data_IF_632846685137
#
_entry.id   IF_632846685137
#
_cell.length_a   1.000
_cell.length_b   1.000
_cell.length_c   1.000
_cell.angle_alpha   90.00
_cell.angle_beta   90.00
_cell.angle_gamma   90.00
#
_symmetry.space_group_name_H-M   'P 1'
#
loop_
_entity.id
_entity.type
_entity.pdbx_description
1 polymer ?
#
# COMPACT_ATOMS: atom_id res chain seq x y z
N UNK A 1 4.87 -44.93 -18.09
CA UNK A 1 3.36 -44.28 -18.53
C UNK A 1 2.57 -42.90 -17.47
N UNK A 2 2.90 -43.12 -16.14
CA UNK A 2 2.25 -42.78 -15.21
C UNK A 2 2.86 -40.87 -14.94
N UNK A 3 4.51 -41.51 -15.20
CA UNK A 3 5.48 -40.25 -15.23
C UNK A 3 5.18 -39.27 -15.88
N UNK A 4 4.77 -39.68 -17.12
CA UNK A 4 4.15 -38.74 -18.69
C UNK A 4 2.72 -37.95 -18.30
N UNK A 5 2.03 -38.71 -17.60
CA UNK A 5 0.61 -38.08 -16.62
C UNK A 5 0.70 -36.67 -15.80
N UNK A 6 1.99 -37.10 -15.22
CA UNK A 6 2.03 -36.13 -13.71
C UNK A 6 2.86 -35.56 -14.69
N UNK A 7 3.70 -35.23 -15.33
CA UNK A 7 4.85 -34.03 -16.09
C UNK A 7 3.50 -33.26 -17.32
N UNK A 8 2.76 -34.01 -17.75
CA UNK A 8 1.47 -33.24 -18.48
C UNK A 8 0.52 -32.55 -17.63
N UNK A 9 0.21 -33.04 -16.30
CA UNK A 9 -0.76 -32.24 -15.59
C UNK A 9 -0.14 -30.96 -15.47
N UNK A 10 1.67 -31.07 -14.60
CA UNK A 10 2.13 -30.00 -14.20
C UNK A 10 2.37 -28.66 -15.25
N UNK A 11 2.82 -29.13 -16.68
CA UNK A 11 2.71 -28.41 -17.86
C UNK A 11 1.44 -27.85 -18.36
N UNK A 12 0.22 -28.17 -17.88
CA UNK A 12 -0.98 -27.88 -17.94
C UNK A 12 -1.08 -26.78 -16.98
N UNK A 13 -0.96 -27.04 -15.57
CA UNK A 13 -1.34 -26.33 -14.52
C UNK A 13 -0.08 -24.76 -14.63
N UNK A 14 1.00 -25.07 -15.18
CA UNK A 14 1.88 -24.11 -15.35
C UNK A 14 1.52 -23.04 -16.50
N UNK A 15 0.78 -23.63 -17.87
CA UNK A 15 0.17 -22.82 -18.73
C UNK A 15 -0.53 -22.04 -18.73
N UNK A 16 -1.94 -22.84 -17.54
CA UNK A 16 -2.83 -22.01 -17.31
C UNK A 16 -2.94 -21.10 -16.56
N UNK A 17 -1.84 -21.28 -15.03
CA UNK A 17 -1.47 -20.26 -14.53
C UNK A 17 -0.89 -19.33 -14.73
N UNK A 18 0.53 -19.52 -15.79
CA UNK A 18 1.44 -18.35 -16.42
C UNK A 18 0.22 -17.55 -17.19
N UNK A 19 -0.95 -17.73 -17.66
CA UNK A 19 -1.70 -17.20 -18.58
C UNK A 19 -2.53 -16.10 -17.41
N UNK A 20 -2.78 -16.48 -16.64
CA UNK A 20 -3.65 -15.74 -15.93
C UNK A 20 -2.71 -14.26 -15.06
N UNK A 21 -1.16 -14.95 -14.80
CA UNK A 21 -0.82 -13.74 -14.12
C UNK A 21 -0.54 -12.53 -15.53
N UNK A 22 0.12 -13.61 -16.34
CA UNK A 22 0.48 -12.22 -17.43
C UNK A 22 -0.69 -11.36 -17.95
N UNK A 23 -1.73 -11.42 -17.75
CA UNK A 23 -3.20 -10.84 -17.74
C UNK A 23 -2.91 -9.95 -16.65
N UNK A 24 -2.84 -9.90 -15.23
CA UNK A 24 -3.06 -9.58 -14.57
C UNK A 24 -1.78 -8.07 -13.81
N UNK A 25 -0.83 -8.67 -15.17
CA UNK A 25 0.67 -7.42 -14.87
C UNK A 25 0.20 -6.64 -16.02
N UNK A 26 -0.72 -7.18 -17.64
CA UNK A 26 -0.73 -6.19 -18.19
C UNK A 26 -1.64 -4.87 -18.13
N UNK A 27 -2.93 -5.61 -17.27
CA UNK A 27 -3.62 -4.91 -16.62
C UNK A 27 -2.74 -3.31 -15.70
N UNK A 28 -2.30 -3.74 -14.94
CA UNK A 28 -1.60 -3.05 -14.27
C UNK A 28 -0.59 -2.08 -14.41
N UNK A 29 0.16 -2.69 -15.41
CA UNK A 29 0.74 -1.63 -16.57
C UNK A 29 -0.05 -0.59 -17.47
N UNK A 30 -1.37 -1.28 -18.07
CA UNK A 30 -1.98 -0.59 -18.56
C UNK A 30 -2.40 0.73 -18.21
N UNK A 31 -3.08 0.37 -16.74
CA UNK A 31 -3.74 0.97 -15.78
C UNK A 31 -2.81 2.44 -15.64
N UNK A 32 -1.51 2.73 -15.10
CA UNK A 32 -0.68 3.28 -15.23
C UNK A 32 -0.25 3.81 -16.08
N UNK A 33 -0.71 3.79 -17.31
CA UNK A 33 -0.86 4.19 -18.71
C UNK A 33 -1.63 5.19 -18.76
N UNK A 34 -2.82 5.11 -18.49
CA UNK A 34 -4.22 5.75 -18.53
C UNK A 34 -3.88 6.92 -17.70
N UNK A 35 -3.01 7.31 -16.64
CA UNK A 35 -2.98 8.13 -15.68
C UNK A 35 -2.34 9.65 -16.28
N UNK A 36 -3.56 10.68 -16.35
CA UNK A 36 -3.34 12.29 -16.98
C UNK A 36 -3.44 13.44 -15.99
N UNK A 37 -2.79 14.44 -16.14
CA UNK A 37 -2.92 15.43 -15.43
C UNK A 37 -5.07 15.78 -15.24
N UNK A 38 -5.49 16.35 -14.20
CA UNK A 38 -6.72 16.82 -13.86
C UNK A 38 -7.64 15.64 -13.65
N UNK A 39 -7.47 14.38 -13.88
CA UNK A 39 -7.88 13.27 -12.91
C UNK A 39 -7.78 13.12 -11.40
N UNK A 40 -9.51 13.20 -10.62
CA UNK A 40 -9.06 12.18 -9.58
C UNK A 40 -8.73 11.44 -9.17
N UNK A 41 -8.01 11.12 -8.20
CA UNK A 41 -7.50 9.67 -7.51
C UNK A 41 -7.51 9.58 -6.53
N UNK A 42 -7.34 7.91 -6.24
CA UNK A 42 -7.07 7.52 -4.94
C UNK A 42 -6.16 6.72 -4.90
N UNK A 43 -5.31 6.83 -3.76
CA UNK A 43 -3.76 5.96 -3.97
C UNK A 43 -4.34 5.16 -2.82
N UNK A 44 -3.42 3.64 -2.92
CA UNK A 44 -3.39 2.41 -1.92
C UNK A 44 -3.81 2.96 -0.92
N UNK A 45 -3.06 3.78 -0.01
CA UNK A 45 -3.39 4.42 1.52
C UNK A 45 -4.77 4.61 1.89
N UNK A 46 -5.81 5.33 0.42
CA UNK A 46 -6.73 5.83 0.71
C UNK A 46 -6.79 7.70 0.77
N UNK A 47 -5.46 8.33 0.46
CA UNK A 47 -5.42 9.74 0.39
C UNK A 47 -5.80 9.97 -1.33
N UNK A 48 -6.99 10.63 -1.16
CA UNK A 48 -7.35 11.37 -2.64
C UNK A 48 -7.01 12.81 -3.09
N UNK A 49 -6.84 12.56 -4.08
CA UNK A 49 -6.48 13.92 -4.79
C UNK A 49 -6.46 14.17 -5.95
N UNK A 50 -6.06 15.27 -7.37
CA UNK A 50 -6.40 15.52 -8.38
C UNK A 50 -4.64 15.28 -8.39
N UNK A 51 -4.37 14.67 -9.93
CA UNK A 51 -3.21 14.65 -10.67
C UNK A 51 -2.58 15.79 -11.42
N UNK A 52 -1.58 16.43 -10.77
CA UNK A 52 -1.20 18.16 -11.66
C UNK A 52 -0.13 17.84 -12.22
N UNK A 53 0.87 16.39 -12.48
CA UNK A 53 1.87 16.30 -13.22
C UNK A 53 2.25 14.75 -13.16
N UNK A 54 2.91 14.47 -14.16
CA UNK A 54 2.97 13.17 -14.24
C UNK A 54 4.33 13.28 -15.22
N UNK A 55 5.44 12.58 -14.54
CA UNK A 55 6.77 12.13 -14.73
C UNK A 55 6.77 10.74 -15.64
N UNK A 56 7.30 11.13 -16.86
CA UNK A 56 7.34 9.65 -17.46
C UNK A 56 8.95 9.07 -17.23
N UNK A 57 10.07 9.44 -16.97
CA UNK A 57 10.80 9.33 -16.68
C UNK A 57 11.13 8.58 -15.51
N UNK A 58 11.14 9.21 -14.09
CA UNK A 58 11.08 9.05 -13.24
C UNK A 58 10.20 7.94 -12.69
N UNK A 59 8.68 7.63 -13.34
CA UNK A 59 7.86 6.84 -13.07
C UNK A 59 6.67 7.60 -11.62
N UNK A 60 6.90 9.00 -11.73
CA UNK A 60 6.26 9.14 -10.98
C UNK A 60 4.99 10.12 -10.89
N UNK A 61 3.96 10.34 -10.15
CA UNK A 61 3.22 11.42 -10.29
C UNK A 61 3.00 12.39 -9.03
N UNK A 62 2.41 13.68 -9.62
CA UNK A 62 2.34 14.57 -8.20
C UNK A 62 0.78 14.83 -8.10
N UNK A 63 0.51 14.79 -7.17
CA UNK A 63 -0.81 14.64 -6.55
C UNK A 63 -1.44 16.05 -5.71
N UNK A 64 -1.73 16.69 -6.20
CA UNK A 64 -2.83 17.72 -4.98
C UNK A 64 -4.19 17.21 -4.58
N UNK A 65 -4.18 17.55 -2.73
CA UNK A 65 -5.07 17.01 -1.96
C UNK A 65 -5.67 18.08 -1.70
N UNK A 66 -5.31 19.41 -1.73
CA UNK A 66 -5.66 20.83 -1.00
C UNK A 66 -4.71 21.72 -2.11
N UNK A 67 -5.25 22.88 -2.45
CA UNK A 67 -5.39 23.91 -3.09
C UNK A 67 -3.59 24.47 -2.80
N UNK A 68 -2.95 23.74 -3.32
CA UNK A 68 -1.67 24.77 -3.08
C UNK A 68 -0.11 23.37 -2.22
N UNK A 69 -1.21 22.17 -1.85
CA UNK A 69 -0.05 21.50 -1.11
C UNK A 69 0.01 19.97 -2.36
N UNK A 70 1.11 19.67 -2.92
CA UNK A 70 1.37 18.79 -3.71
C UNK A 70 2.39 17.81 -3.39
N UNK A 71 1.83 17.01 -3.55
CA UNK A 71 2.82 15.81 -2.89
C UNK A 71 3.34 14.43 -4.04
N UNK A 72 4.19 14.08 -4.26
CA UNK A 72 5.10 13.40 -4.93
C UNK A 72 4.76 11.58 -4.46
N UNK A 73 4.58 10.79 -5.67
CA UNK A 73 3.96 9.59 -5.39
C UNK A 73 5.04 8.73 -6.63
N UNK A 74 5.33 7.48 -6.17
CA UNK A 74 5.15 6.43 -7.50
C UNK A 74 3.87 6.33 -8.20
N UNK A 75 4.00 6.14 -9.43
CA UNK A 75 3.21 6.19 -10.03
C UNK A 75 1.80 4.66 -9.76
N UNK A 76 2.55 3.56 -9.10
CA UNK A 76 2.07 2.27 -8.56
C UNK A 76 1.47 2.52 -7.09
N UNK A 77 1.34 3.61 -6.46
CA UNK A 77 1.02 4.13 -5.82
C UNK A 77 -0.55 4.24 -5.78
N UNK A 78 -0.80 4.64 -7.55
CA UNK A 78 -2.14 5.08 -7.51
C UNK A 78 -3.15 3.82 -7.53
N UNK A 79 -4.20 3.53 -6.66
CA UNK A 79 -4.97 2.68 -6.78
C UNK A 79 -6.24 2.16 -7.64
N UNK A 80 -7.14 3.64 -7.87
CA UNK A 80 -7.90 3.62 -8.73
C UNK A 80 -8.31 5.09 -9.44
N UNK A 81 -8.90 5.34 -10.14
CA UNK A 81 -9.61 7.26 -10.67
C UNK A 81 -10.57 7.29 -9.94
N UNK A 82 -10.97 8.41 -9.62
CA UNK A 82 -12.13 8.71 -8.88
C UNK A 82 -13.08 9.59 -10.02
N UNK A 83 -13.27 9.50 -11.07
CA UNK A 83 -13.68 10.17 -12.04
C UNK A 83 -15.04 9.51 -12.42
N UNK A 84 -16.08 10.03 -11.79
CA UNK A 84 -17.38 9.32 -11.88
C UNK A 84 -17.78 10.05 -13.45
N UNK A 85 -18.05 8.72 -14.68
CA UNK A 85 -17.96 8.65 -15.92
C UNK A 85 -19.53 10.20 -16.05
N UNK A 86 -18.87 11.43 -16.53
CA UNK A 86 -20.19 11.96 -17.40
C UNK A 86 -20.39 11.22 -18.76
N UNK A 87 -20.91 10.46 -18.93
CA UNK A 87 -22.19 9.80 -20.03
C UNK A 87 -20.85 9.39 -21.12
N UNK A 88 -20.70 8.27 -20.97
CA UNK A 88 -20.77 7.63 -21.99
C UNK A 88 -19.86 6.04 -22.12
N UNK A 89 -21.00 4.77 -22.13
CA UNK A 89 -20.34 3.73 -22.50
C UNK A 89 -20.56 3.29 -20.58
N UNK A 90 -21.61 1.90 -20.20
CA UNK A 90 -21.32 1.01 -19.64
C UNK A 90 -20.23 -0.24 -19.65
N UNK A 91 -19.46 0.27 -18.71
CA UNK A 91 -18.94 -1.04 -18.63
C UNK A 91 -19.04 -1.91 -16.96
N UNK A 92 -19.62 -2.43 -16.48
CA UNK A 92 -20.17 -3.24 -15.28
C UNK A 92 -19.16 -3.26 -14.11
N UNK A 93 -20.15 -2.66 -13.64
CA UNK A 93 -19.37 -2.70 -11.86
C UNK A 93 -19.53 -3.83 -11.04
N UNK A 94 -18.22 -5.10 -11.28
CA UNK A 94 -18.14 -6.33 -10.85
C UNK A 94 -17.79 -5.84 -9.10
N UNK A 95 -18.75 -5.30 -8.26
CA UNK A 95 -19.10 -5.26 -6.79
C UNK A 95 -18.31 -6.31 -6.16
N UNK A 96 -16.56 -6.69 -5.88
CA UNK A 96 -16.49 -7.79 -4.78
C UNK A 96 -16.71 -6.60 -3.47
N UNK A 97 -17.67 -6.96 -2.48
CA UNK A 97 -18.14 -6.60 -1.63
C UNK A 97 -17.16 -7.34 -0.24
N UNK A 98 -16.81 -6.39 0.83
CA UNK A 98 -15.76 -6.55 1.33
C UNK A 98 -15.74 -8.27 2.70
N UNK A 99 -13.63 -8.71 2.49
CA UNK A 99 -14.09 -9.31 3.67
C UNK A 99 -12.57 -8.36 4.29
N UNK A 100 -12.71 -7.07 4.67
CA UNK A 100 -12.14 -6.60 5.54
C UNK A 100 -12.57 -6.73 7.52
N UNK A 101 -12.13 -7.84 7.76
CA UNK A 101 -12.04 -8.29 9.12
C UNK A 101 -12.69 -7.37 10.15
N UNK A 102 -13.47 -7.27 10.99
CA UNK A 102 -14.15 -6.40 12.01
C UNK A 102 -12.84 -6.75 12.92
N UNK A 103 -12.08 -5.63 13.32
CA UNK A 103 -11.29 -5.57 14.87
C UNK A 103 -12.33 -4.86 15.63
N UNK A 104 -13.31 -5.46 16.11
CA UNK A 104 -13.78 -5.66 17.84
C UNK A 104 -12.62 -5.08 18.57
N UNK A 105 -12.26 -4.55 19.15
CA UNK A 105 -11.79 -3.97 20.56
C UNK A 105 -12.31 -5.02 21.32
N UNK A 106 -11.86 -6.27 21.33
CA UNK A 106 -12.56 -7.01 22.71
C UNK A 106 -11.27 -7.33 23.24
N UNK A 107 -11.88 -6.47 24.90
CA UNK A 107 -11.13 -6.59 26.16
C UNK A 107 -10.12 -7.56 26.38
N UNK A 108 -9.16 -8.19 26.08
CA UNK A 108 -8.14 -8.90 25.96
C UNK A 108 -6.90 -9.06 25.84
N UNK A 109 -6.14 -8.75 26.67
CA UNK A 109 -4.39 -8.56 26.42
C UNK A 109 -4.19 -9.12 24.71
N UNK A 110 -3.71 -8.31 23.87
CA UNK A 110 -2.60 -8.49 22.65
C UNK A 110 -1.54 -8.93 23.43
N UNK A 111 -1.31 -10.10 22.82
CA UNK A 111 -0.29 -10.83 23.05
C UNK A 111 1.16 -10.33 22.12
N UNK A 112 1.96 -9.17 22.90
CA UNK A 112 2.84 -8.11 21.90
C UNK A 112 4.16 -9.11 21.68
N UNK A 113 4.69 -9.47 20.81
CA UNK A 113 5.93 -9.83 20.63
C UNK A 113 6.67 -9.88 22.31
N UNK A 114 7.53 -10.33 22.77
CA UNK A 114 8.72 -9.79 23.28
C UNK A 114 9.51 -8.56 23.67
N UNK A 115 10.24 -8.86 22.45
CA UNK A 115 11.12 -7.68 21.83
C UNK A 115 10.45 -6.30 21.89
N UNK A 116 9.29 -6.19 21.90
CA UNK A 116 8.68 -4.25 21.96
C UNK A 116 8.66 -3.88 23.20
N UNK A 117 8.87 -4.65 24.56
CA UNK A 117 8.63 -4.67 25.74
C UNK A 117 10.31 -3.70 26.05
N UNK A 118 11.36 -3.99 25.73
CA UNK A 118 12.48 -3.54 25.58
C UNK A 118 12.84 -2.66 25.52
N UNK A 119 12.24 -1.75 24.91
CA UNK A 119 12.18 -0.38 24.56
C UNK A 119 11.80 0.80 25.15
N UNK A 120 10.67 0.57 26.42
CA UNK A 120 9.96 1.38 27.26
C UNK A 120 10.94 1.25 28.67
N UNK A 121 11.45 0.00 28.55
CA UNK A 121 12.99 -0.35 29.98
C UNK A 121 14.03 0.33 29.56
N UNK A 122 14.54 -0.06 28.18
CA UNK A 122 15.82 1.07 28.22
C UNK A 122 15.64 2.38 27.87
N UNK A 123 14.67 3.00 27.34
CA UNK A 123 14.41 4.52 27.49
C UNK A 123 14.41 5.13 29.32
N UNK A 124 13.65 4.14 29.85
CA UNK A 124 13.76 4.13 31.28
C UNK A 124 14.85 4.69 31.79
N UNK A 125 15.78 3.07 31.59
CA UNK A 125 16.99 3.27 32.11
C UNK A 125 18.13 4.38 31.97
N UNK A 126 17.95 4.60 30.70
CA UNK A 126 19.04 5.75 29.87
C UNK A 126 18.55 7.28 30.16
N UNK A 127 17.11 7.54 31.00
CA UNK A 127 16.35 8.73 31.44
C UNK A 127 17.18 8.59 33.20
N UNK A 128 16.93 7.68 33.87
CA UNK A 128 17.52 7.49 35.03
C UNK A 128 18.80 7.67 35.36
N UNK A 129 19.75 6.95 34.56
CA UNK A 129 21.72 7.21 34.58
C UNK A 129 22.09 9.00 33.95
N UNK A 130 20.76 9.38 33.27
CA UNK A 130 21.41 10.62 32.73
C UNK A 130 21.03 11.54 33.76
N UNK A 131 19.60 11.22 34.63
CA UNK A 131 19.42 12.35 35.71
C UNK A 131 20.28 11.82 37.20
N UNK A 132 20.95 10.83 36.62
CA UNK A 132 22.08 10.70 38.38
C UNK A 132 23.31 11.06 37.62
N UNK A 133 23.55 11.32 36.66
CA UNK A 133 25.16 12.06 35.91
C UNK A 133 25.13 13.55 36.32
N UNK A 134 23.94 14.21 35.69
CA UNK A 134 23.63 15.62 36.05
C UNK A 134 23.53 16.18 37.47
N UNK A 135 22.74 15.28 38.21
CA UNK A 135 22.34 15.47 39.71
C UNK A 135 23.66 15.40 41.01
N UNK A 136 24.83 14.90 40.36
CA UNK A 136 26.15 14.80 40.92
C UNK A 136 27.03 15.87 40.51
N UNK A 137 26.79 16.32 39.39
CA UNK A 137 27.63 17.85 39.27
C UNK A 137 27.04 19.11 40.00
N UNK A 138 25.45 18.82 40.72
CA UNK A 138 25.56 20.64 41.60
C UNK A 138 25.56 20.57 43.44
N UNK A 139 26.05 18.98 43.57
CA UNK A 139 26.53 18.82 45.07
C UNK A 139 27.81 19.17 45.33
N UNK A 140 28.65 20.43 45.51
CA UNK A 140 30.34 20.65 45.95
C UNK A 140 30.27 22.09 46.81
#
# INVERSE_FOLDING_TARGET
MELIILFGVLIALMFFMSSRTRKQQKEQQAFRATLAPGQEVMTGSGMVGTVVAVDEAADTVTIESTPGVQTRWLRAAIAKRMDTPVAAEETDVTEQSAETGSITPADGSVDVPDDISGLDTAQREYREQKRREDGETEGK
#
